data_IF_447357404750
#
_entry.id   IF_447357404750
#
_cell.length_a   1.000
_cell.length_b   1.000
_cell.length_c   1.000
_cell.angle_alpha   90.00
_cell.angle_beta   90.00
_cell.angle_gamma   90.00
#
_symmetry.space_group_name_H-M   'P 1'
#
loop_
_entity.id
_entity.type
_entity.pdbx_description
1 polymer ?
#
# COMPACT_ATOMS: atom_id res chain seq x y z
N UNK A 1 -37.45 16.30 20.10
CA UNK A 1 -36.13 15.00 20.88
C UNK A 1 -35.52 14.34 19.83
N UNK A 2 -36.87 13.76 18.91
CA UNK A 2 -36.66 12.84 17.77
C UNK A 2 -35.33 13.25 16.49
N UNK A 3 -35.62 14.18 16.27
CA UNK A 3 -34.79 14.94 15.08
C UNK A 3 -33.41 14.66 15.65
N UNK A 4 -32.90 14.96 17.02
CA UNK A 4 -31.71 15.10 17.54
C UNK A 4 -30.86 13.68 17.27
N UNK A 5 -31.59 12.78 17.81
CA UNK A 5 -31.09 11.06 17.28
C UNK A 5 -30.91 10.85 15.86
N UNK A 6 -31.26 11.19 14.97
CA UNK A 6 -31.01 11.51 13.57
C UNK A 6 -30.30 11.82 12.91
N UNK A 7 -29.37 12.74 13.56
CA UNK A 7 -28.38 13.51 13.85
C UNK A 7 -27.18 13.11 13.79
N UNK A 8 -27.33 11.66 14.71
CA UNK A 8 -26.50 11.41 15.42
C UNK A 8 -25.68 10.45 14.65
N UNK A 9 -27.21 9.82 14.08
CA UNK A 9 -26.79 8.84 12.73
C UNK A 9 -25.70 8.52 11.71
N UNK A 10 -25.93 9.77 11.28
CA UNK A 10 -24.93 10.49 9.75
C UNK A 10 -23.72 10.88 10.14
N UNK A 11 -23.44 11.07 11.09
CA UNK A 11 -21.85 11.45 11.14
C UNK A 11 -21.01 10.57 11.84
N UNK A 12 -21.40 9.33 11.67
CA UNK A 12 -20.87 7.98 11.74
C UNK A 12 -20.20 7.30 10.60
N UNK A 13 -20.50 7.55 9.68
CA UNK A 13 -20.19 7.01 7.63
C UNK A 13 -19.20 8.02 7.22
N UNK A 14 -18.75 9.05 7.48
CA UNK A 14 -17.41 9.64 7.01
C UNK A 14 -16.50 9.51 6.73
N UNK A 15 -16.28 8.56 7.28
CA UNK A 15 -15.06 7.91 7.52
C UNK A 15 -14.34 7.24 5.98
N UNK A 16 -14.38 8.03 4.92
CA UNK A 16 -13.93 7.19 3.77
C UNK A 16 -12.10 7.23 3.88
N UNK A 17 -11.73 5.94 4.26
CA UNK A 17 -10.59 6.01 4.15
C UNK A 17 -9.82 6.28 2.63
N UNK A 18 -9.18 7.36 2.58
CA UNK A 18 -8.13 7.67 1.29
C UNK A 18 -7.17 7.31 0.76
N UNK A 19 -7.38 5.99 -0.16
CA UNK A 19 -6.22 5.29 -0.21
C UNK A 19 -5.48 6.40 -1.69
N UNK A 20 -4.56 7.36 -1.22
CA UNK A 20 -4.06 7.77 -2.05
C UNK A 20 -2.74 7.49 -3.01
N UNK A 21 -3.55 6.88 -4.08
CA UNK A 21 -2.28 6.40 -5.32
C UNK A 21 -1.56 7.29 -5.77
N UNK A 22 -0.63 7.54 -4.97
CA UNK A 22 0.52 8.63 -5.32
C UNK A 22 1.84 7.87 -5.89
N UNK A 23 2.34 8.07 -7.21
CA UNK A 23 3.31 7.40 -7.84
C UNK A 23 4.42 7.61 -6.87
N UNK A 24 4.92 6.27 -6.28
CA UNK A 24 5.60 6.94 -5.17
C UNK A 24 6.02 6.27 -3.75
N UNK A 25 4.37 5.83 -3.60
CA UNK A 25 3.89 6.06 -1.89
C UNK A 25 4.18 4.61 -1.45
N UNK A 26 4.90 4.51 -0.21
CA UNK A 26 5.26 2.97 0.53
C UNK A 26 3.64 2.66 0.49
N UNK A 27 3.64 0.89 -0.19
CA UNK A 27 2.71 0.94 -0.03
C UNK A 27 3.27 -0.48 1.68
N UNK A 28 1.85 -0.88 2.11
CA UNK A 28 1.73 -1.26 3.44
C UNK A 28 3.02 -2.62 3.62
N UNK A 29 3.23 -2.96 2.38
CA UNK A 29 4.35 -3.93 2.05
C UNK A 29 5.77 -3.19 1.81
N UNK A 30 5.87 -1.42 1.95
CA UNK A 30 7.48 -1.30 2.00
C UNK A 30 7.83 -0.35 0.93
N UNK A 31 8.53 0.54 -0.08
CA UNK A 31 8.82 0.93 -1.32
C UNK A 31 8.68 -0.19 -2.52
N UNK A 32 8.35 0.82 -3.55
CA UNK A 32 8.65 -0.83 -4.81
C UNK A 32 10.37 -0.32 -4.98
N UNK A 33 10.65 -1.57 -5.16
CA UNK A 33 12.32 -1.43 -5.33
C UNK A 33 12.40 -2.80 -6.50
N UNK A 34 13.26 -2.35 -7.61
CA UNK A 34 14.16 -3.47 -8.50
C UNK A 34 14.25 -4.82 -7.97
N UNK A 35 13.69 -5.93 -8.19
CA UNK A 35 13.76 -6.97 -7.72
C UNK A 35 14.21 -8.31 -8.78
N UNK A 36 15.48 -8.95 -8.56
CA UNK A 36 15.89 -9.80 -9.26
C UNK A 36 15.17 -10.99 -8.53
N UNK A 37 14.25 -11.89 -8.93
CA UNK A 37 13.95 -13.08 -8.62
C UNK A 37 14.81 -14.40 -8.39
N UNK A 38 14.47 -15.84 -7.48
CA UNK A 38 15.40 -16.91 -7.81
C UNK A 38 15.54 -17.49 -9.43
N UNK A 39 14.77 -17.27 -9.96
CA UNK A 39 14.04 -17.89 -11.55
C UNK A 39 15.16 -16.82 -12.35
N UNK A 40 16.11 -15.53 -11.81
CA UNK A 40 16.76 -14.77 -13.05
C UNK A 40 15.43 -14.23 -13.57
N UNK A 41 13.90 -13.55 -13.36
CA UNK A 41 13.65 -12.37 -13.70
C UNK A 41 13.73 -11.61 -13.13
N UNK A 42 13.22 -10.12 -13.10
CA UNK A 42 13.71 -9.13 -12.92
C UNK A 42 12.66 -8.35 -13.08
N UNK A 43 11.56 -7.77 -11.84
CA UNK A 43 10.56 -7.07 -11.01
C UNK A 43 10.19 -6.19 -10.52
N UNK A 44 10.21 -4.69 -10.98
CA UNK A 44 9.48 -4.03 -10.11
C UNK A 44 8.44 -4.17 -8.72
N UNK A 45 8.70 -4.58 -7.55
CA UNK A 45 7.60 -5.38 -6.60
C UNK A 45 7.99 -4.40 -5.40
N UNK A 46 6.68 -4.13 -4.81
CA UNK A 46 6.97 -4.10 -3.19
C UNK A 46 7.97 -4.89 -2.39
N UNK A 47 9.39 -3.78 -1.62
CA UNK A 47 10.16 -4.50 -0.68
C UNK A 47 9.95 -5.82 -0.16
N UNK A 48 8.93 -6.01 0.30
CA UNK A 48 8.37 -7.12 0.94
C UNK A 48 8.39 -8.11 0.40
N UNK A 49 7.24 -7.58 -0.51
CA UNK A 49 7.38 -9.02 -1.49
C UNK A 49 8.91 -9.82 -2.36
N UNK A 50 9.77 -8.70 -2.22
CA UNK A 50 11.13 -9.12 -3.03
C UNK A 50 11.67 -10.00 -2.10
N UNK A 51 11.77 -9.61 -0.77
CA UNK A 51 12.38 -10.54 0.63
C UNK A 51 11.63 -11.80 0.84
N UNK A 52 10.02 -11.37 0.55
CA UNK A 52 9.63 -13.04 0.79
C UNK A 52 9.52 -13.89 -0.56
N UNK A 53 9.97 -13.70 -1.43
CA UNK A 53 10.65 -14.38 -2.65
C UNK A 53 12.06 -14.93 -2.63
N UNK A 54 12.53 -14.46 -1.68
CA UNK A 54 14.18 -14.77 -2.06
C UNK A 54 14.93 -14.04 -2.92
N UNK A 55 14.24 -12.70 -3.41
CA UNK A 55 14.85 -12.35 -4.40
C UNK A 55 15.82 -11.03 -3.82
N UNK A 56 16.68 -10.39 -4.62
CA UNK A 56 18.03 -9.61 -4.49
C UNK A 56 17.48 -8.17 -4.71
N UNK A 57 17.27 -7.29 -3.74
CA UNK A 57 16.94 -5.58 -4.82
C UNK A 57 18.05 -5.16 -5.00
N UNK A 58 18.03 -5.08 -6.89
CA UNK A 58 19.01 -4.01 -7.30
C UNK A 58 18.88 -2.86 -6.78
N UNK A 59 20.20 -1.91 -6.61
CA UNK A 59 20.40 -0.44 -6.83
C UNK A 59 21.48 -0.04 -7.93
N UNK A 60 20.08 0.56 -8.83
CA UNK A 60 20.50 1.37 -10.12
C UNK A 60 21.23 2.42 -9.43
N UNK A 61 23.24 2.46 -9.56
CA UNK A 61 24.15 3.70 -9.28
C UNK A 61 24.16 4.27 -10.25
#
# INVERSE_FOLDING_TARGET
MKIVIALFCTALFSLTAYAGNGEGRATAMGPRVTCELPNGSVEYIPSEYCKAYKGKILYWN
#
